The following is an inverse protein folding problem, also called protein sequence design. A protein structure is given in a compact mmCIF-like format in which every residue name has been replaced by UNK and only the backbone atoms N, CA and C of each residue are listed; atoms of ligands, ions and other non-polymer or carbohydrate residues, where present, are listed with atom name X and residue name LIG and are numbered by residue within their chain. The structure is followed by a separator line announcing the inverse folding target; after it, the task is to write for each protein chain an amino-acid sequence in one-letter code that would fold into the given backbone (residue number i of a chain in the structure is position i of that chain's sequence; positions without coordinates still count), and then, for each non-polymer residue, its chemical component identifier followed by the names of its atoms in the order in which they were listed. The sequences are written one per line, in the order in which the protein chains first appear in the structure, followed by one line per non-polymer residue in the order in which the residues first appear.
data_IF_455160066583
#
_entry.id   IF_455160066583
#
_cell.length_a   1.000
_cell.length_b   1.000
_cell.length_c   1.000
_cell.angle_alpha   90.00
_cell.angle_beta   90.00
_cell.angle_gamma   90.00
#
_symmetry.space_group_name_H-M   'P 1'
#
loop_
_entity.id
_entity.type
_entity.pdbx_description
1 polymer ?
#
# COMPACT_ATOMS: atom_id res chain seq x y z
N UNK A 1 -22.74 8.10 0.23
CA UNK A 1 -21.51 8.39 0.92
C UNK A 1 -20.88 7.80 0.07
N UNK A 2 -19.84 8.36 -0.43
CA UNK A 2 -18.54 8.10 -1.56
C UNK A 2 -17.62 7.03 -0.59
N UNK A 3 -17.49 5.63 -0.83
CA UNK A 3 -16.36 4.76 0.05
C UNK A 3 -15.40 5.71 -0.29
N UNK A 4 -14.63 6.44 0.72
CA UNK A 4 -13.03 7.27 -0.02
C UNK A 4 -12.08 6.78 0.74
N UNK A 5 -12.44 5.82 2.18
CA UNK A 5 -11.63 5.66 3.17
C UNK A 5 -11.02 4.36 2.93
N UNK A 6 -11.31 3.18 1.70
CA UNK A 6 -10.48 2.46 0.97
C UNK A 6 -9.75 2.32 -0.24
N UNK A 7 -9.30 3.76 -0.67
CA UNK A 7 -8.19 3.86 -1.67
C UNK A 7 -7.42 4.67 -0.77
N UNK A 8 -5.82 4.34 -0.92
CA UNK A 8 -4.89 5.04 -0.50
C UNK A 8 -3.61 5.33 -1.34
N UNK A 9 -3.14 5.79 -1.13
CA UNK A 9 -1.69 6.00 -2.69
C UNK A 9 -0.30 5.66 -0.97
N UNK A 10 0.23 4.75 -1.61
CA UNK A 10 1.26 4.15 -0.58
C UNK A 10 2.58 4.76 -1.77
N UNK A 11 3.68 5.49 -1.27
CA UNK A 11 4.51 5.84 -1.98
C UNK A 11 6.04 5.31 -1.33
N UNK A 12 6.87 4.61 -2.24
CA UNK A 12 8.37 3.98 -2.11
C UNK A 12 9.01 5.37 -2.12
N UNK A 13 10.22 5.47 -1.26
CA UNK A 13 11.12 6.26 -1.02
C UNK A 13 12.60 5.38 -0.59
N UNK A 14 13.78 5.81 -1.42
CA UNK A 14 15.31 5.36 -2.22
C UNK A 14 15.71 6.66 -1.23
N UNK A 15 17.43 6.26 -0.77
CA UNK A 15 18.10 7.20 -0.36
C UNK A 15 19.46 6.21 -0.75
N UNK A 16 20.57 7.15 -1.32
CA UNK A 16 21.68 6.86 -1.44
C UNK A 16 22.25 7.06 0.07
N UNK A 17 22.15 7.82 1.47
CA UNK A 17 22.70 7.47 2.51
C UNK A 17 22.68 5.96 3.22
N UNK A 18 23.58 5.36 4.09
CA UNK A 18 24.26 4.69 4.97
C UNK A 18 23.52 4.57 5.93
N UNK A 19 22.15 4.65 6.67
CA UNK A 19 21.65 5.11 7.42
C UNK A 19 19.39 4.82 7.29
N UNK A 20 19.42 4.57 8.63
CA UNK A 20 17.49 4.13 8.48
C UNK A 20 17.29 5.56 8.18
N UNK A 21 16.48 5.57 7.32
CA UNK A 21 15.72 6.99 6.93
C UNK A 21 13.96 7.10 7.46
N UNK A 22 13.77 7.71 8.66
CA UNK A 22 12.19 7.89 8.24
C UNK A 22 11.72 9.01 7.00
N UNK A 23 10.68 8.87 6.80
CA UNK A 23 9.81 9.50 5.84
C UNK A 23 9.86 10.83 6.24
N UNK A 24 9.83 11.74 7.65
CA UNK A 24 9.66 12.94 7.80
C UNK A 24 10.87 13.62 7.93
N UNK A 25 12.63 12.49 7.62
CA UNK A 25 13.89 12.90 7.30
C UNK A 25 13.60 14.20 5.86
N UNK A 26 13.59 15.39 6.03
CA UNK A 26 13.55 16.13 4.73
C UNK A 26 14.98 16.18 4.13
N UNK A 27 15.14 15.92 2.57
CA UNK A 27 15.87 16.14 1.93
C UNK A 27 16.80 15.44 1.25
N UNK A 28 16.81 13.88 2.10
CA UNK A 28 17.70 12.88 1.71
C UNK A 28 17.27 11.46 0.94
N UNK A 29 15.89 11.97 0.46
CA UNK A 29 14.92 10.70 0.11
C UNK A 29 14.62 10.58 -1.19
N UNK A 30 14.64 9.77 -2.17
CA UNK A 30 13.28 10.15 -3.34
C UNK A 30 12.92 9.44 -3.79
N UNK A 31 11.95 9.83 -4.18
CA UNK A 31 10.25 8.70 -4.73
C UNK A 31 10.58 8.11 -5.32
N UNK A 32 10.51 6.81 -5.40
CA UNK A 32 11.15 5.48 -6.55
C UNK A 32 9.41 5.42 -7.23
N UNK A 33 8.19 5.49 -6.46
CA UNK A 33 6.80 5.02 -7.54
C UNK A 33 5.97 5.52 -6.46
N UNK A 34 4.53 5.29 -7.21
CA UNK A 34 3.52 5.25 -5.95
C UNK A 34 2.66 4.28 -6.46
N UNK A 35 1.61 3.89 -5.92
CA UNK A 35 0.89 2.91 -5.81
C UNK A 35 -0.41 3.67 -4.99
N UNK A 36 -1.43 2.82 -6.00
CA UNK A 36 -2.97 3.48 -5.37
C UNK A 36 -3.61 1.98 -5.25
N UNK A 37 -3.52 2.28 -3.94
CA UNK A 37 -3.93 0.69 -3.00
C UNK A 37 -5.67 0.89 -3.11
N UNK A 38 -6.42 -0.42 -3.33
CA UNK A 38 -7.67 -0.43 -2.74
C UNK A 38 -7.65 -1.25 -2.04
N UNK A 39 -8.08 -1.23 -1.10
CA UNK A 39 -8.43 -2.14 -0.03
C UNK A 39 -9.95 -2.95 -0.37
N UNK A 40 -10.90 -2.25 -1.42
CA UNK A 40 -11.84 -2.40 -1.56
C UNK A 40 -12.35 -4.00 -1.67
N UNK A 41 -11.82 -4.91 -2.25
CA UNK A 41 -11.71 -6.18 -3.03
C UNK A 41 -11.27 -6.86 -1.41
N UNK A 42 -10.87 -6.54 -0.60
CA UNK A 42 -10.61 -7.29 0.83
C UNK A 42 -12.14 -8.04 0.87
N UNK A 43 -12.00 -9.26 1.71
CA UNK A 43 -13.47 -9.89 1.77
C UNK A 43 -13.62 -9.46 3.46
N UNK A 44 -12.71 -8.99 4.48
CA UNK A 44 -12.98 -8.28 5.12
C UNK A 44 -13.81 -7.05 5.26
N UNK A 45 -13.06 -6.37 4.53
CA UNK A 45 -13.71 -4.84 4.02
C UNK A 45 -14.70 -5.17 3.73
N UNK A 46 -15.29 -6.06 2.89
CA UNK A 46 -16.82 -6.09 1.90
C UNK A 46 -17.90 -6.82 2.82
N UNK A 47 -17.02 -7.48 3.67
CA UNK A 47 -18.06 -7.85 5.22
C UNK A 47 -18.75 -6.98 5.86
N UNK A 48 -17.61 -6.56 6.45
CA UNK A 48 -17.66 -5.32 7.52
C UNK A 48 -17.83 -3.61 7.00
N UNK A 49 -18.26 -3.56 5.52
CA UNK A 49 -18.91 -2.19 4.90
C UNK A 49 -20.36 -2.59 4.27
N UNK A 50 -21.08 -4.10 4.54
CA UNK A 50 -21.94 -4.26 4.21
C UNK A 50 -22.88 -4.99 5.87
N UNK A 51 -22.29 -4.62 6.96
CA UNK A 51 -23.06 -5.08 7.92
C UNK A 51 -22.97 -3.49 8.48
N UNK A 52 -24.31 -3.03 8.59
CA UNK A 52 -24.42 -2.04 9.16
C UNK A 52 -24.33 -1.72 10.97
N UNK A 53 -22.95 -1.26 11.19
CA UNK A 53 -22.72 -0.69 12.64
C UNK A 53 -23.11 0.59 12.92
N UNK A 54 -23.23 1.01 13.92
CA UNK A 54 -23.52 2.50 14.65
C UNK A 54 -22.14 3.18 14.58
N UNK A 55 -21.21 1.96 15.04
CA UNK A 55 -19.87 2.29 14.41
C UNK A 55 -18.98 2.14 13.77
N UNK A 56 -17.81 2.84 13.15
CA UNK A 56 -17.18 2.42 11.96
C UNK A 56 -16.49 0.75 12.51
N UNK A 57 -15.82 0.48 11.12
CA UNK A 57 -14.97 -0.90 11.13
C UNK A 57 -13.43 -0.52 10.96
N UNK A 58 -12.87 -1.83 11.55
CA UNK A 58 -11.29 -1.20 11.07
C UNK A 58 -11.35 -2.46 9.63
N UNK A 59 -10.09 -2.83 8.85
CA UNK A 59 -9.66 -3.63 8.39
C UNK A 59 -7.99 -3.85 8.65
N UNK A 60 -8.08 -4.82 8.57
CA UNK A 60 -6.42 -5.13 8.65
C UNK A 60 -5.95 -5.95 7.11
N UNK A 61 -4.71 -5.04 6.89
CA UNK A 61 -4.31 -5.81 5.29
C UNK A 61 -2.88 -5.94 5.12
N UNK A 62 -1.86 -6.03 4.58
CA UNK A 62 -0.70 -6.36 4.80
C UNK A 62 -0.10 -5.93 3.25
N UNK A 63 0.40 -5.19 3.05
CA UNK A 63 1.88 -4.46 1.84
C UNK A 63 2.57 -5.33 2.03
N UNK A 64 3.59 -6.28 0.87
CA UNK A 64 4.47 -6.85 0.47
C UNK A 64 4.91 -5.66 -0.80
N UNK A 65 6.27 -6.09 -0.50
CA UNK A 65 7.61 -5.44 -1.20
C UNK A 65 8.31 -6.30 -1.72
N UNK A 66 8.18 -6.86 -3.17
CA UNK A 66 9.44 -7.77 -3.93
C UNK A 66 10.03 -7.21 -4.95
N UNK A 67 11.46 -7.03 -5.01
CA UNK A 67 12.73 -6.87 -5.46
C UNK A 67 12.97 -7.98 -6.51
N UNK A 68 13.25 -8.16 -7.62
CA UNK A 68 13.91 -8.64 -8.50
C UNK A 68 15.07 -7.96 -9.47
N UNK A 69 15.80 -8.50 -9.91
CA UNK A 69 16.93 -7.83 -11.08
C UNK A 69 16.18 -6.83 -12.11
N UNK A 70 14.62 -6.81 -12.14
CA UNK A 70 14.41 -6.50 -13.15
C UNK A 70 13.16 -5.54 -13.26
N UNK A 71 12.82 -5.83 -12.09
CA UNK A 71 11.20 -5.21 -11.56
C UNK A 71 11.13 -5.10 -10.10
N UNK A 72 10.37 -4.35 -9.74
CA UNK A 72 9.81 -3.70 -8.17
C UNK A 72 8.45 -3.61 -8.42
N UNK A 73 7.46 -5.12 -7.04
CA UNK A 73 6.45 -5.13 -7.19
C UNK A 73 6.03 -4.72 -6.26
N UNK A 74 4.13 -4.20 -5.82
CA UNK A 74 3.70 -4.03 -4.74
C UNK A 74 2.96 -4.95 -4.96
N UNK A 75 2.43 -5.97 -3.75
CA UNK A 75 1.49 -6.87 -3.02
C UNK A 75 0.69 -6.77 -2.29
N UNK A 76 -0.50 -6.62 -2.64
CA UNK A 76 -2.05 -6.32 -1.49
C UNK A 76 -1.76 -7.91 -1.16
N UNK A 77 -1.87 -7.84 0.70
CA UNK A 77 -2.01 -9.37 1.07
C UNK A 77 -3.40 -9.00 2.42
N UNK A 78 -3.82 -10.57 2.37
CA UNK A 78 -4.64 -10.36 3.34
C UNK A 78 -4.68 -11.73 3.87
N UNK A 79 -3.99 -12.22 5.33
CA UNK A 79 -4.01 -13.26 5.91
C UNK A 79 -3.20 -14.21 4.90
N UNK A 80 -2.24 -13.47 4.61
CA UNK A 80 -0.38 -13.77 3.69
C UNK A 80 -0.95 -14.48 2.48
N UNK A 81 -2.18 -14.06 2.25
CA UNK A 81 -2.41 -14.07 0.81
C UNK A 81 -2.33 -13.29 0.02
N UNK A 82 -2.22 -13.50 -1.45
CA UNK A 82 -2.40 -12.20 -2.36
C UNK A 82 -3.52 -12.22 -3.20
N UNK A 83 -3.92 -10.54 -3.30
CA UNK A 83 -5.34 -9.79 -3.57
C UNK A 83 -5.16 -8.86 -4.05
N UNK A 84 -3.81 -8.68 -4.49
CA UNK A 84 -3.66 -7.48 -5.70
C UNK A 84 -1.99 -7.70 -5.99
N UNK A 85 -1.62 -6.85 -6.87
CA UNK A 85 -0.60 -6.54 -7.46
C UNK A 85 -0.46 -5.21 -8.08
N UNK A 86 0.61 -4.83 -8.29
CA UNK A 86 1.13 -3.53 -9.09
C UNK A 86 2.56 -4.03 -8.95
N UNK A 87 3.12 -4.05 -10.39
CA UNK A 87 4.30 -3.53 -11.36
C UNK A 87 4.90 -2.54 -11.39
N UNK A 88 5.88 -1.57 -10.47
CA UNK A 88 6.53 -0.49 -10.40
C UNK A 88 7.22 -0.17 -11.92
N UNK A 89 6.70 0.77 -12.65
CA UNK A 89 7.36 2.12 -13.63
C UNK A 89 8.15 2.98 -12.80
N UNK A 90 9.48 2.36 -12.65
CA UNK A 90 10.96 3.44 -12.00
C UNK A 90 10.43 4.91 -12.95
N UNK A 91 10.20 5.92 -11.70
CA UNK A 91 10.19 7.37 -12.47
C UNK A 91 11.84 7.73 -12.52
N UNK A 92 12.51 7.40 -13.87
CA UNK A 92 13.88 7.85 -13.80
C UNK A 92 13.76 9.11 -14.18
#
# INVERSE_FOLDING_TARGET
MVTTDRIFVATMYTSDADKIMRYTDEGETVELCKWTVDIGSLPSFQENASMPTQNGFYTDFELGLELDGAEVRGILLYEEREWGRVVFDMLY
#
